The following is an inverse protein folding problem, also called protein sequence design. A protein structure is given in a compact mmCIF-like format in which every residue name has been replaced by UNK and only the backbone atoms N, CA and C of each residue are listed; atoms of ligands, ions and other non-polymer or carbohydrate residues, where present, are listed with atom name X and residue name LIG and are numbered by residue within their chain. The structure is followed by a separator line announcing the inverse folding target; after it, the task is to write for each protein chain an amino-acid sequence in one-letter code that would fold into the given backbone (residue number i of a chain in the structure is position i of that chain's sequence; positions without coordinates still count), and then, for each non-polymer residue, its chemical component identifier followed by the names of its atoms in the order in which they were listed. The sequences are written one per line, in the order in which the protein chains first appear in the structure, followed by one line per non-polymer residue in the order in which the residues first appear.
data_IF_220147231368
#
_entry.id   IF_220147231368
#
_cell.length_a   1.000
_cell.length_b   1.000
_cell.length_c   1.000
_cell.angle_alpha   90.00
_cell.angle_beta   90.00
_cell.angle_gamma   90.00
#
_symmetry.space_group_name_H-M   'P 1'
#
loop_
_entity.id
_entity.type
_entity.pdbx_description
1 polymer ?
#
# COMPACT_ATOMS: atom_id res chain seq x y z
N UNK A 1 5.41 78.92 -7.06
CA UNK A 1 6.53 78.57 -7.85
C UNK A 1 6.87 77.09 -8.00
N UNK A 2 6.88 76.84 -9.68
CA UNK A 2 6.97 75.37 -9.99
C UNK A 2 6.47 74.19 -9.85
N UNK A 3 6.39 73.96 -11.23
CA UNK A 3 5.69 72.45 -11.85
C UNK A 3 6.60 71.40 -11.16
N UNK A 4 6.15 70.09 -11.10
CA UNK A 4 6.92 69.32 -11.82
C UNK A 4 5.60 67.78 -12.18
N UNK A 5 6.13 67.67 -13.44
CA UNK A 5 5.08 66.67 -14.11
C UNK A 5 5.46 64.71 -14.44
N UNK A 6 4.75 64.12 -13.79
CA UNK A 6 5.30 62.63 -14.37
C UNK A 6 4.02 62.03 -14.83
N UNK A 7 3.83 61.61 -16.22
CA UNK A 7 2.67 61.16 -16.56
C UNK A 7 3.18 59.28 -16.37
N UNK A 8 2.27 58.20 -16.21
CA UNK A 8 2.44 57.09 -15.71
C UNK A 8 1.38 56.71 -16.85
N UNK A 9 2.10 56.36 -18.11
CA UNK A 9 1.37 55.41 -18.49
C UNK A 9 1.07 53.70 -18.56
N UNK A 10 -0.40 53.92 -18.03
CA UNK A 10 -0.64 52.52 -17.88
C UNK A 10 -1.06 51.52 -19.03
N UNK A 11 -0.25 50.45 -19.04
CA UNK A 11 -0.23 49.59 -20.39
C UNK A 11 -2.05 48.77 -19.71
N UNK A 12 -2.66 48.73 -20.62
CA UNK A 12 -3.81 47.63 -20.48
C UNK A 12 -3.27 46.17 -20.71
N UNK A 13 -3.30 45.48 -20.30
CA UNK A 13 -3.33 43.63 -20.44
C UNK A 13 -4.66 43.70 -20.67
N UNK A 14 -5.07 43.30 -21.91
CA UNK A 14 -6.41 42.11 -22.71
C UNK A 14 -6.51 41.20 -21.58
N UNK A 15 -7.48 40.94 -21.02
CA UNK A 15 -7.76 39.09 -20.43
C UNK A 15 -8.33 38.54 -21.17
N UNK A 16 -7.47 37.49 -22.40
CA UNK A 16 -7.88 36.68 -22.92
C UNK A 16 -8.82 35.98 -22.34
N UNK A 17 -10.28 35.43 -22.52
CA UNK A 17 -11.39 34.87 -21.73
C UNK A 17 -11.05 33.45 -22.79
N UNK A 18 -10.60 32.56 -21.91
CA UNK A 18 -10.97 31.11 -22.32
C UNK A 18 -12.34 30.27 -22.46
N UNK A 19 -13.20 30.33 -23.34
CA UNK A 19 -14.05 29.80 -22.96
C UNK A 19 -13.86 28.29 -23.26
N UNK A 20 -13.85 27.76 -21.95
CA UNK A 20 -13.72 26.43 -21.55
C UNK A 20 -15.31 26.25 -22.04
N UNK A 21 -15.60 25.40 -23.16
CA UNK A 21 -16.27 24.66 -23.75
C UNK A 21 -16.94 23.27 -22.68
N UNK A 22 -17.73 23.44 -21.68
CA UNK A 22 -18.15 22.96 -20.97
C UNK A 22 -18.96 21.90 -22.09
N UNK A 23 -18.42 20.49 -21.75
CA UNK A 23 -18.58 19.22 -22.92
C UNK A 23 -20.36 19.00 -21.65
N UNK A 24 -21.19 18.69 -22.23
CA UNK A 24 -22.71 18.44 -21.29
C UNK A 24 -22.55 16.98 -20.99
N UNK A 25 -22.70 16.74 -19.50
CA UNK A 25 -22.66 15.40 -18.81
C UNK A 25 -23.42 14.39 -19.89
N UNK A 26 -22.75 13.17 -20.04
CA UNK A 26 -23.13 11.99 -20.69
C UNK A 26 -25.26 11.89 -20.20
N UNK A 27 -25.53 11.41 -21.15
CA UNK A 27 -27.53 11.25 -20.06
C UNK A 27 -27.38 9.79 -20.65
N UNK A 28 -28.22 9.31 -20.02
CA UNK A 28 -28.52 7.34 -20.32
C UNK A 28 -28.61 7.25 -21.86
N UNK A 29 -29.44 8.43 -22.72
CA UNK A 29 -29.37 8.08 -23.86
C UNK A 29 -27.93 7.90 -24.74
N UNK A 30 -27.32 8.19 -24.35
CA UNK A 30 -25.84 8.49 -25.00
C UNK A 30 -25.03 6.73 -24.96
N UNK A 31 -25.50 5.97 -24.02
CA UNK A 31 -25.04 4.40 -24.00
C UNK A 31 -25.81 3.96 -25.13
N UNK A 32 -25.04 3.28 -26.06
CA UNK A 32 -25.27 1.73 -26.56
C UNK A 32 -26.43 0.58 -26.30
N UNK A 33 -26.19 0.57 -24.82
CA UNK A 33 -26.65 -0.14 -24.05
C UNK A 33 -27.01 -0.25 -22.46
N UNK A 34 -28.46 -0.51 -22.34
CA UNK A 34 -28.47 -0.19 -20.65
C UNK A 34 -29.25 -1.54 -20.27
N UNK A 35 -29.69 -1.39 -18.96
CA UNK A 35 -30.20 -2.57 -18.49
C UNK A 35 -30.71 -1.74 -16.62
N UNK A 36 -31.81 -1.79 -16.41
CA UNK A 36 -32.07 -1.68 -15.09
C UNK A 36 -31.71 -2.62 -13.59
N UNK A 37 -30.52 -1.90 -12.58
CA UNK A 37 -30.21 -2.37 -11.94
C UNK A 37 -30.86 -2.47 -10.48
N UNK A 38 -30.97 -3.48 -10.26
CA UNK A 38 -31.82 -4.49 -9.09
C UNK A 38 -31.14 -4.04 -7.44
N UNK A 39 -31.29 -3.04 -6.42
CA UNK A 39 -30.45 -2.80 -5.17
C UNK A 39 -31.32 -3.16 -4.33
N UNK A 40 -30.29 -4.24 -3.36
CA UNK A 40 -31.65 -4.78 -2.00
C UNK A 40 -31.89 -3.61 -1.49
N UNK A 41 -33.48 -3.40 -0.85
CA UNK A 41 -34.20 -2.58 -0.14
C UNK A 41 -33.16 -1.84 1.22
N UNK A 42 -33.29 -0.90 1.64
CA UNK A 42 -32.27 -0.44 2.41
C UNK A 42 -30.34 -0.46 2.67
N UNK A 43 -30.05 -0.75 1.29
CA UNK A 43 -28.78 -0.94 1.46
C UNK A 43 -28.02 0.20 0.82
N UNK A 44 -26.80 1.30 1.58
CA UNK A 44 -26.54 2.15 1.28
C UNK A 44 -25.30 2.48 0.01
N UNK A 45 -24.95 1.08 -0.15
CA UNK A 45 -23.97 0.10 -1.00
C UNK A 45 -24.22 -1.00 -1.91
N UNK A 46 -24.57 -1.46 -2.83
CA UNK A 46 -24.76 -2.56 -3.59
C UNK A 46 -23.60 -2.34 -4.39
N UNK A 47 -23.14 -4.08 -4.39
CA UNK A 47 -22.16 -4.56 -5.71
C UNK A 47 -23.05 -5.61 -6.12
N UNK A 48 -22.87 -5.11 -7.63
CA UNK A 48 -23.42 -5.58 -8.69
C UNK A 48 -22.44 -5.98 -9.93
N UNK A 49 -23.09 -7.38 -10.39
CA UNK A 49 -21.86 -7.93 -11.37
C UNK A 49 -22.67 -7.17 -12.80
N UNK A 50 -21.43 -7.01 -13.35
CA UNK A 50 -21.71 -6.27 -15.04
C UNK A 50 -22.12 -7.34 -15.74
N UNK A 51 -23.37 -7.49 -16.42
CA UNK A 51 -24.27 -8.52 -17.34
C UNK A 51 -23.03 -8.59 -18.47
N UNK A 52 -22.75 -9.93 -18.43
CA UNK A 52 -22.22 -10.12 -19.80
C UNK A 52 -22.68 -9.25 -21.30
N UNK A 53 -24.07 -9.27 -21.57
CA UNK A 53 -24.25 -8.59 -22.26
C UNK A 53 -23.43 -6.97 -22.94
N UNK A 54 -23.36 -6.69 -21.79
CA UNK A 54 -22.49 -5.26 -21.15
C UNK A 54 -21.08 -5.06 -21.81
N UNK A 55 -20.76 -6.48 -21.31
CA UNK A 55 -19.10 -6.65 -21.26
C UNK A 55 -18.72 -6.92 -22.94
N UNK A 56 -19.49 -7.17 -23.90
CA UNK A 56 -18.98 -8.01 -25.01
C UNK A 56 -19.19 -6.26 -25.85
N UNK A 57 -19.76 -5.20 -25.32
CA UNK A 57 -20.22 -4.02 -25.70
C UNK A 57 -19.19 -3.15 -25.55
N UNK A 58 -18.12 -3.82 -24.64
CA UNK A 58 -17.41 -2.25 -24.16
C UNK A 58 -16.30 -2.31 -25.18
N UNK A 59 -16.18 -0.24 -25.01
CA UNK A 59 -15.44 -0.07 -26.14
C UNK A 59 -13.97 0.15 -26.00
N UNK A 60 -13.97 0.13 -24.12
CA UNK A 60 -12.68 0.28 -23.59
C UNK A 60 -11.97 -0.54 -22.81
N UNK A 61 -10.98 -1.05 -22.53
CA UNK A 61 -10.38 -2.00 -21.67
C UNK A 61 -10.78 -2.12 -20.47
N UNK A 62 -10.68 -0.80 -19.72
CA UNK A 62 -11.14 -0.51 -18.51
C UNK A 62 -11.97 -0.04 -18.15
N UNK A 63 -13.01 -0.24 -19.07
CA UNK A 63 -14.73 -0.05 -18.67
C UNK A 63 -14.74 1.86 -18.35
N UNK A 64 -14.02 2.30 -19.27
CA UNK A 64 -14.10 4.30 -19.00
C UNK A 64 -15.68 4.57 -19.89
N UNK A 65 -16.51 3.95 -20.53
CA UNK A 65 -17.63 3.86 -21.43
C UNK A 65 -18.62 2.89 -20.27
N UNK A 66 -18.56 2.60 -19.26
CA UNK A 66 -19.28 2.27 -17.79
C UNK A 66 -20.76 3.71 -17.07
N UNK A 67 -21.58 4.06 -16.99
CA UNK A 67 -21.92 4.64 -16.48
C UNK A 67 -23.16 3.88 -16.01
N UNK A 68 -23.14 5.04 -14.43
CA UNK A 68 -24.72 4.10 -13.17
C UNK A 68 -25.42 5.18 -13.15
N UNK A 69 -26.75 5.67 -13.26
CA UNK A 69 -27.75 6.38 -13.27
C UNK A 69 -28.62 6.37 -12.06
N UNK A 70 -29.36 7.14 -11.37
CA UNK A 70 -30.63 6.77 -10.77
C UNK A 70 -31.86 7.13 -11.38
N UNK A 71 -32.75 7.00 -11.17
CA UNK A 71 -34.23 7.02 -11.85
C UNK A 71 -34.76 7.83 -11.73
N UNK A 72 -34.02 9.00 -11.74
CA UNK A 72 -33.62 10.61 -12.42
C UNK A 72 -32.96 11.04 -13.41
N UNK A 73 -32.00 9.77 -13.82
CA UNK A 73 -31.21 10.24 -15.28
C UNK A 73 -30.22 10.68 -14.54
N UNK A 74 -29.62 10.89 -13.20
CA UNK A 74 -28.32 11.37 -12.52
C UNK A 74 -27.12 10.35 -12.45
N UNK A 75 -26.12 10.97 -13.21
CA UNK A 75 -24.71 10.15 -12.95
C UNK A 75 -24.71 9.75 -11.00
N UNK A 76 -24.69 8.44 -11.04
CA UNK A 76 -24.44 8.08 -9.77
C UNK A 76 -22.63 7.48 -9.60
N UNK A 77 -22.10 7.99 -8.24
CA UNK A 77 -20.47 7.51 -8.09
C UNK A 77 -20.57 6.00 -8.18
N UNK A 78 -19.81 5.14 -8.12
CA UNK A 78 -19.44 3.64 -8.83
C UNK A 78 -18.11 3.40 -8.45
N UNK A 79 -17.68 2.43 -8.54
CA UNK A 79 -16.53 1.87 -8.57
C UNK A 79 -16.48 0.15 -9.20
N UNK A 80 -15.19 0.09 -9.93
CA UNK A 80 -15.29 -1.00 -10.81
C UNK A 80 -14.37 -1.60 -9.54
N UNK A 81 -14.60 -2.85 -9.52
CA UNK A 81 -13.91 -3.95 -8.43
C UNK A 81 -13.76 -5.42 -9.26
N UNK A 82 -12.76 -5.61 -9.96
CA UNK A 82 -12.11 -6.55 -11.04
C UNK A 82 -12.37 -7.51 -10.30
N UNK A 83 -13.17 -8.40 -10.71
CA UNK A 83 -13.63 -10.11 -10.48
C UNK A 83 -11.76 -10.58 -10.21
N UNK A 84 -11.70 -11.03 -8.88
CA UNK A 84 -10.51 -11.58 -8.72
C UNK A 84 -10.45 -13.35 -10.07
N UNK A 85 -10.18 -12.86 -10.79
CA UNK A 85 -9.76 -13.97 -11.76
C UNK A 85 -8.56 -15.01 -11.15
N UNK A 86 -8.93 -15.64 -10.12
CA UNK A 86 -8.31 -17.13 -9.60
C UNK A 86 -9.05 -17.73 -8.96
N UNK A 87 -9.46 -18.98 -8.52
CA UNK A 87 -9.49 -19.55 -7.19
C UNK A 87 -8.37 -20.05 -6.60
N UNK A 88 -8.09 -18.44 -5.67
CA UNK A 88 -6.93 -18.55 -5.01
C UNK A 88 -7.82 -19.06 -3.85
N UNK A 89 -7.28 -20.48 -3.60
CA UNK A 89 -8.05 -21.30 -2.59
C UNK A 89 -7.48 -20.23 -1.59
N UNK A 90 -8.86 -20.06 -0.38
CA UNK A 90 -8.63 -19.46 0.64
C UNK A 90 -7.26 -19.47 1.01
N UNK A 91 -6.11 -18.01 0.98
CA UNK A 91 -5.04 -18.44 1.44
C UNK A 91 -4.99 -18.76 3.16
N UNK A 92 -4.32 -19.91 2.72
CA UNK A 92 -4.35 -20.83 3.96
C UNK A 92 -3.44 -20.32 5.03
N UNK A 93 -3.77 -19.53 6.18
CA UNK A 93 -3.22 -18.60 7.19
C UNK A 93 -2.17 -19.66 7.99
N UNK A 94 -0.78 -19.07 7.54
CA UNK A 94 0.13 -19.44 8.19
C UNK A 94 0.01 -19.40 9.56
N UNK A 95 1.25 -20.19 10.29
CA UNK A 95 0.99 -20.64 11.90
C UNK A 95 1.94 -18.88 11.82
N UNK A 96 1.67 -18.60 13.66
CA UNK A 96 2.46 -17.09 13.65
C UNK A 96 3.75 -17.50 13.78
N UNK A 97 4.77 -16.73 13.50
CA UNK A 97 5.85 -16.59 13.58
C UNK A 97 6.35 -15.45 14.60
N UNK A 98 7.10 -16.06 15.14
CA UNK A 98 8.31 -15.14 16.44
C UNK A 98 9.01 -14.31 15.79
N UNK A 99 8.44 -13.32 16.09
CA UNK A 99 9.55 -12.06 16.25
C UNK A 99 10.91 -11.77 16.89
N UNK A 100 11.97 -12.37 16.32
CA UNK A 100 13.24 -12.73 16.91
C UNK A 100 14.28 -11.35 16.90
N UNK A 101 14.04 -10.54 18.22
CA UNK A 101 14.87 -9.12 18.06
C UNK A 101 16.37 -9.46 17.56
N UNK A 102 16.66 -8.44 16.84
CA UNK A 102 17.97 -8.01 16.58
C UNK A 102 18.75 -6.94 17.11
N UNK A 103 20.20 -7.56 17.46
CA UNK A 103 20.82 -6.93 18.40
C UNK A 103 22.02 -6.46 17.69
N UNK A 104 22.79 -5.36 17.70
CA UNK A 104 24.09 -4.83 17.70
C UNK A 104 24.74 -5.33 19.24
N UNK A 105 26.16 -5.66 18.80
CA UNK A 105 27.09 -5.87 20.17
C UNK A 105 28.31 -4.99 19.77
N UNK A 106 28.91 -3.87 20.74
CA UNK A 106 29.76 -3.51 21.05
C UNK A 106 31.21 -4.35 21.23
N UNK A 107 32.02 -4.28 20.31
CA UNK A 107 33.52 -4.68 20.35
C UNK A 107 33.62 -6.20 20.32
N UNK A 108 32.21 -6.42 19.32
CA UNK A 108 32.37 -7.86 18.37
C UNK A 108 31.97 -9.54 19.76
N UNK A 109 31.67 -8.88 21.05
CA UNK A 109 31.80 -9.47 22.03
C UNK A 109 30.07 -10.60 21.38
N UNK A 110 30.13 -11.91 21.58
CA UNK A 110 28.65 -12.46 21.23
C UNK A 110 27.61 -12.05 22.60
N UNK A 111 26.24 -11.72 21.87
CA UNK A 111 25.32 -11.70 23.36
C UNK A 111 24.97 -12.44 24.18
N UNK A 112 25.27 -13.29 25.17
CA UNK A 112 24.70 -14.24 25.39
C UNK A 112 24.99 -16.04 24.61
N UNK A 113 24.31 -16.83 25.30
CA UNK A 113 24.32 -18.49 24.92
C UNK A 113 23.18 -18.23 24.13
N UNK A 114 23.11 -18.93 23.18
CA UNK A 114 21.90 -19.03 21.87
C UNK A 114 21.77 -17.42 21.10
N UNK A 115 22.88 -16.62 20.52
CA UNK A 115 23.53 -15.96 19.70
C UNK A 115 24.03 -16.27 18.45
N UNK A 116 23.42 -16.08 17.06
CA UNK A 116 23.88 -15.88 16.23
C UNK A 116 23.85 -14.76 15.21
N UNK A 117 24.94 -14.55 14.49
CA UNK A 117 25.13 -13.44 13.64
C UNK A 117 24.82 -13.41 12.80
N UNK A 118 23.69 -12.41 12.57
CA UNK A 118 23.63 -12.41 10.52
C UNK A 118 23.79 -11.32 9.86
N UNK A 119 24.58 -11.57 8.98
CA UNK A 119 25.42 -10.42 8.12
C UNK A 119 24.35 -9.64 7.24
N UNK A 120 24.31 -8.60 7.45
CA UNK A 120 23.19 -7.73 6.90
C UNK A 120 24.27 -6.37 6.20
N UNK A 121 24.37 -6.88 4.64
CA UNK A 121 24.40 -6.24 3.74
C UNK A 121 23.40 -5.32 3.26
N UNK A 122 23.29 -3.98 3.74
CA UNK A 122 22.49 -2.68 3.41
C UNK A 122 23.06 -1.57 2.74
N UNK A 123 22.64 -1.44 1.55
CA UNK A 123 23.28 -0.26 0.13
C UNK A 123 24.84 -0.91 0.06
N UNK A 124 25.40 -1.93 0.14
CA UNK A 124 26.82 -1.69 -0.16
C UNK A 124 27.74 -1.99 1.25
N UNK A 125 27.19 -1.68 2.09
CA UNK A 125 27.59 -1.36 3.64
C UNK A 125 27.55 -2.63 4.41
N UNK A 126 28.18 -3.74 4.51
CA UNK A 126 28.46 -5.06 5.31
C UNK A 126 28.21 -4.93 6.91
N UNK A 127 27.23 -5.22 7.50
CA UNK A 127 27.06 -4.96 8.75
C UNK A 127 27.02 -6.42 9.37
N UNK A 128 27.21 -6.47 10.84
CA UNK A 128 27.36 -7.73 11.54
C UNK A 128 25.97 -7.62 13.02
N UNK A 129 25.12 -8.60 13.07
CA UNK A 129 24.05 -7.87 14.02
C UNK A 129 23.96 -9.60 14.43
N UNK A 130 23.23 -9.35 15.85
CA UNK A 130 23.32 -10.91 16.34
C UNK A 130 21.51 -10.70 16.79
N UNK A 131 20.89 -12.24 16.25
CA UNK A 131 19.85 -12.49 17.13
C UNK A 131 20.01 -14.00 17.90
N UNK A 132 18.88 -13.53 19.33
CA UNK A 132 19.01 -14.39 19.97
C UNK A 132 17.83 -15.38 19.82
N UNK A 133 18.48 -16.76 20.11
CA UNK A 133 17.03 -17.84 19.40
C UNK A 133 16.61 -18.40 21.31
N UNK A 134 15.30 -18.47 21.65
CA UNK A 134 14.59 -19.16 22.43
C UNK A 134 14.28 -18.02 23.75
N UNK A 135 14.14 -16.78 23.27
CA UNK A 135 13.56 -16.04 24.11
C UNK A 135 12.29 -15.23 23.33
N UNK A 136 10.99 -15.98 23.43
CA UNK A 136 9.89 -15.93 23.31
C UNK A 136 9.35 -14.60 22.68
N UNK A 137 8.16 -14.18 22.13
CA UNK A 137 8.15 -13.07 21.58
C UNK A 137 7.70 -11.86 22.68
N UNK A 138 8.06 -12.24 23.90
CA UNK A 138 8.89 -11.11 25.37
C UNK A 138 9.65 -10.61 24.68
N UNK A 139 10.23 -10.05 23.90
CA UNK A 139 11.38 -9.43 24.40
C UNK A 139 11.88 -8.68 25.07
N UNK A 140 11.56 -9.00 26.73
CA UNK A 140 12.87 -8.78 27.62
C UNK A 140 13.92 -9.83 28.39
N UNK A 141 14.92 -9.62 27.47
CA UNK A 141 16.09 -10.28 27.22
C UNK A 141 16.68 -9.20 28.86
N UNK A 142 17.49 -9.80 29.95
CA UNK A 142 18.22 -8.33 30.27
C UNK A 142 19.19 -8.14 29.07
N UNK A 143 19.38 -6.50 29.44
CA UNK A 143 20.30 -5.78 28.72
C UNK A 143 21.68 -6.09 29.02
N UNK A 144 22.17 -6.93 28.19
CA UNK A 144 23.44 -6.86 28.28
C UNK A 144 24.36 -5.47 27.77
N UNK A 145 25.38 -5.51 29.43
CA UNK A 145 25.54 -3.74 28.96
C UNK A 145 26.83 -2.95 27.74
N UNK A 146 26.76 -4.47 26.88
CA UNK A 146 27.43 -4.09 25.78
C UNK A 146 26.23 -4.53 24.69
N UNK A 147 25.43 -4.57 24.28
CA UNK A 147 24.19 -4.70 23.82
C UNK A 147 23.21 -3.76 23.51
N UNK A 148 22.99 -3.27 22.09
CA UNK A 148 21.25 -2.35 21.99
C UNK A 148 20.59 -3.03 20.62
N UNK A 149 19.25 -3.26 21.64
CA UNK A 149 18.36 -4.10 20.38
C UNK A 149 18.48 -2.80 19.39
N UNK A 150 18.13 -3.20 18.32
CA UNK A 150 18.03 -3.02 16.88
C UNK A 150 16.20 -2.58 16.37
N UNK A 151 15.90 -1.87 15.76
CA UNK A 151 14.44 -1.91 15.45
C UNK A 151 14.15 -2.85 13.91
N UNK A 152 14.50 -4.06 14.24
CA UNK A 152 14.43 -4.90 13.27
C UNK A 152 14.24 -6.80 13.94
N UNK A 153 13.34 -7.23 13.31
CA UNK A 153 13.56 -8.20 13.67
C UNK A 153 13.30 -9.88 12.59
N UNK A 154 13.64 -10.41 13.33
CA UNK A 154 13.73 -11.70 12.25
C UNK A 154 12.75 -12.91 12.18
N UNK A 155 12.21 -13.04 10.84
CA UNK A 155 11.23 -14.17 11.22
C UNK A 155 11.57 -15.48 10.57
N UNK A 156 11.15 -16.70 11.42
CA UNK A 156 11.58 -17.82 10.99
C UNK A 156 11.19 -18.84 10.00
N UNK A 157 11.16 -18.86 8.39
CA UNK A 157 10.01 -19.06 8.17
C UNK A 157 10.37 -20.61 7.19
N UNK A 158 11.45 -21.30 7.77
CA UNK A 158 12.03 -22.55 7.01
C UNK A 158 11.33 -23.32 6.92
N UNK A 159 10.15 -23.44 7.92
CA UNK A 159 9.11 -24.94 8.12
C UNK A 159 8.17 -24.95 7.23
N UNK A 160 8.33 -23.85 6.30
CA UNK A 160 6.94 -23.49 5.67
C UNK A 160 7.60 -23.81 4.11
N UNK A 161 6.55 -24.99 3.69
CA UNK A 161 6.52 -25.65 2.68
C UNK A 161 5.68 -24.74 0.86
N UNK A 162 5.03 -23.62 1.29
CA UNK A 162 4.15 -23.16 0.54
C UNK A 162 4.73 -22.05 0.46
N UNK A 163 4.74 -21.00 -1.04
CA UNK A 163 4.92 -19.91 -0.88
C UNK A 163 3.89 -18.65 0.36
N UNK A 164 4.96 -17.77 0.38
CA UNK A 164 4.26 -16.78 1.16
C UNK A 164 4.17 -15.52 0.47
N UNK A 165 3.13 -15.08 0.30
CA UNK A 165 2.11 -14.09 -0.49
C UNK A 165 1.84 -13.04 -0.10
N UNK A 166 1.63 -13.22 1.55
CA UNK A 166 0.68 -11.73 2.09
C UNK A 166 1.51 -11.80 3.62
N UNK A 167 2.24 -10.99 4.28
CA UNK A 167 2.70 -10.66 5.44
C UNK A 167 1.22 -10.02 6.39
N UNK A 168 0.73 -10.70 7.44
CA UNK A 168 0.12 -9.69 8.26
C UNK A 168 0.46 -9.58 9.83
N UNK A 169 1.17 -8.05 10.11
CA UNK A 169 1.98 -7.78 11.22
C UNK A 169 1.10 -7.25 12.52
N UNK A 170 1.57 -8.18 13.64
CA UNK A 170 0.63 -8.31 15.00
C UNK A 170 1.46 -7.35 16.10
N UNK A 171 1.85 -6.29 16.00
CA UNK A 171 2.32 -5.23 16.95
C UNK A 171 1.41 -4.18 17.73
N UNK A 172 2.21 -3.66 18.60
CA UNK A 172 1.92 -2.15 19.25
C UNK A 172 2.44 -1.03 18.22
N UNK A 173 1.90 -0.17 18.00
CA UNK A 173 2.28 1.22 17.23
C UNK A 173 2.17 2.11 17.66
N UNK A 174 2.63 3.20 17.64
CA UNK A 174 2.56 4.47 18.19
C UNK A 174 1.82 5.28 17.67
N UNK A 175 0.52 5.88 18.20
CA UNK A 175 -0.54 6.74 17.23
C UNK A 175 0.10 7.50 16.76
N UNK A 176 -0.77 8.09 15.72
CA UNK A 176 -0.24 9.58 15.19
C UNK A 176 1.64 9.44 14.67
N UNK A 177 1.82 8.78 14.38
CA UNK A 177 3.07 8.51 13.53
C UNK A 177 3.65 8.06 12.78
N UNK A 178 3.95 8.01 11.41
CA UNK A 178 4.33 7.15 10.19
C UNK A 178 5.08 6.50 10.49
N UNK A 179 5.44 5.31 10.60
CA UNK A 179 5.87 4.34 10.59
C UNK A 179 6.71 3.79 9.01
N UNK A 180 7.90 3.78 8.79
CA UNK A 180 8.28 3.08 7.18
C UNK A 180 8.87 1.69 7.77
N UNK A 181 8.21 0.67 6.73
CA UNK A 181 8.77 -0.75 7.06
C UNK A 181 9.54 -1.07 5.80
N UNK A 182 10.83 -1.65 5.51
CA UNK A 182 11.57 -2.00 4.51
C UNK A 182 10.94 -3.94 5.15
N UNK A 183 10.99 -4.29 4.24
CA UNK A 183 11.05 -5.67 3.91
C UNK A 183 12.09 -6.64 2.89
N UNK A 184 12.54 -7.70 3.41
CA UNK A 184 13.59 -8.64 3.05
C UNK A 184 14.00 -9.50 3.43
N UNK A 185 13.71 -10.64 2.14
CA UNK A 185 13.84 -12.48 2.50
C UNK A 185 15.28 -12.83 2.04
N UNK A 186 16.12 -13.87 2.82
CA UNK A 186 17.18 -14.65 3.05
C UNK A 186 16.59 -16.13 3.04
N UNK A 187 17.23 -16.91 2.23
CA UNK A 187 17.99 -18.13 2.47
C UNK A 187 19.17 -18.68 3.49
N UNK A 188 20.11 -17.44 3.21
CA UNK A 188 21.35 -18.02 3.75
C UNK A 188 21.55 -17.07 5.38
N UNK A 189 20.86 -16.05 5.51
CA UNK A 189 21.29 -15.21 6.45
C UNK A 189 22.16 -13.93 5.94
N UNK A 190 22.86 -14.12 4.65
CA UNK A 190 23.92 -13.45 4.30
C UNK A 190 23.60 -12.39 3.38
N UNK A 191 23.06 -13.23 2.31
CA UNK A 191 22.13 -12.18 1.32
C UNK A 191 21.17 -12.19 1.38
N UNK A 192 20.65 -10.81 1.70
CA UNK A 192 19.03 -10.20 1.55
C UNK A 192 18.65 -9.79 0.25
N UNK A 193 17.42 -10.13 -0.03
CA UNK A 193 16.59 -9.41 -1.38
C UNK A 193 15.18 -9.01 -0.79
N UNK A 194 14.92 -7.19 -1.17
CA UNK A 194 14.04 -6.66 -0.94
C UNK A 194 12.80 -7.27 -1.77
N UNK A 195 11.64 -6.94 -0.76
CA UNK A 195 10.44 -7.60 -1.37
C UNK A 195 9.39 -7.08 -1.22
N UNK A 196 9.63 -5.27 -0.53
CA UNK A 196 8.63 -4.43 -0.86
C UNK A 196 9.47 -3.13 -1.13
#
# INVERSE_FOLDING_TARGET
MKTLIHAVTWLTAGLLSVNASAANAPTPADFAWRATLAVPAGANAARITLPAEAMVRLQSRNAHDVRVFNADGEAVAFALVPTSGTTSSPAAQTQRYAALALFNATGGKRPGKNSVQVQLDQNGQRGSVWVRFGDGANGAAPAEPTSSRLPTVLFDTRTDKQTIDALQLQAEFPANTLIHFSLASSTDLVRWTPIA
#
